data_IF_637968916084
#
_entry.id   IF_637968916084
#
_cell.length_a   1.000
_cell.length_b   1.000
_cell.length_c   1.000
_cell.angle_alpha   90.00
_cell.angle_beta   90.00
_cell.angle_gamma   90.00
#
_symmetry.space_group_name_H-M   'P 1'
#
loop_
_entity.id
_entity.type
_entity.pdbx_description
1 polymer ?
#
# COMPACT_ATOMS: atom_id res chain seq x y z
N UNK A 1 -3.26 -17.02 4.41
CA UNK A 1 -2.44 -16.16 3.49
C UNK A 1 -2.83 -15.42 3.10
N UNK A 2 -2.62 -14.09 3.28
CA UNK A 2 -3.48 -13.16 2.32
C UNK A 2 -3.12 -12.43 1.17
N UNK A 3 -3.37 -12.27 0.48
CA UNK A 3 -3.22 -11.56 -1.21
C UNK A 3 -3.61 -9.96 -0.80
N UNK A 4 -2.69 -9.15 -1.23
CA UNK A 4 -2.91 -7.79 -1.64
C UNK A 4 -2.39 -7.24 -3.34
N UNK A 5 -3.36 -6.39 -3.13
CA UNK A 5 -3.60 -5.83 -4.82
C UNK A 5 -3.03 -4.75 -4.71
N UNK A 6 -2.31 -4.14 -5.10
CA UNK A 6 -1.64 -2.45 -5.03
C UNK A 6 -2.00 -1.70 -6.82
N UNK A 7 -2.91 -1.27 -6.78
CA UNK A 7 -3.32 -0.40 -8.07
C UNK A 7 -2.42 0.81 -7.89
N UNK A 8 -1.83 0.97 -9.15
CA UNK A 8 -1.33 2.99 -9.36
C UNK A 8 -1.49 3.02 -11.01
N UNK A 9 -0.97 3.92 -11.23
CA UNK A 9 -0.36 4.49 -12.62
C UNK A 9 1.02 4.33 -13.08
N UNK A 10 1.44 4.06 -13.99
CA UNK A 10 2.93 3.87 -14.51
C UNK A 10 3.45 5.00 -13.84
N UNK A 11 4.99 4.94 -13.13
CA UNK A 11 5.60 5.61 -12.93
C UNK A 11 4.97 6.30 -11.47
N UNK A 12 3.87 5.86 -10.77
CA UNK A 12 3.94 6.40 -9.25
C UNK A 12 4.54 5.39 -8.33
N UNK A 13 4.98 4.51 -8.98
CA UNK A 13 6.03 3.60 -7.49
C UNK A 13 5.18 2.00 -7.34
N UNK A 14 4.06 1.69 -7.75
CA UNK A 14 3.34 0.80 -7.49
C UNK A 14 4.10 -0.76 -7.16
N UNK A 15 5.13 -0.92 -7.49
CA UNK A 15 6.00 -1.77 -7.91
C UNK A 15 6.89 -1.77 -6.93
N UNK A 16 7.03 -0.24 -6.50
CA UNK A 16 8.22 0.00 -5.56
C UNK A 16 7.71 -0.12 -4.18
N UNK A 17 6.48 -0.46 -4.03
CA UNK A 17 5.61 -0.20 -2.59
C UNK A 17 5.38 -1.79 -2.27
N UNK A 18 4.95 -2.37 -3.58
CA UNK A 18 5.16 -4.09 -2.71
C UNK A 18 6.63 -4.32 -2.57
N UNK A 19 7.35 -3.82 -2.85
CA UNK A 19 8.89 -4.51 -2.75
C UNK A 19 9.31 -4.08 -0.89
N UNK A 20 8.18 -2.64 -0.54
CA UNK A 20 8.60 -2.06 1.01
C UNK A 20 8.02 -2.73 1.39
N UNK A 21 6.36 -2.76 1.63
CA UNK A 21 5.66 -3.77 1.72
C UNK A 21 6.18 -5.29 2.05
N UNK A 22 6.35 -6.08 1.19
CA UNK A 22 7.30 -7.25 1.39
C UNK A 22 8.24 -7.40 1.98
N UNK A 23 9.11 -6.35 1.93
CA UNK A 23 10.23 -6.40 2.97
C UNK A 23 10.12 -6.03 4.24
N UNK A 24 9.40 -5.02 4.94
CA UNK A 24 8.63 -4.90 6.28
C UNK A 24 7.90 -5.84 6.92
N UNK A 25 6.95 -6.95 5.93
CA UNK A 25 6.30 -8.55 6.78
C UNK A 25 7.34 -9.36 6.82
N UNK A 26 8.27 -9.43 5.73
CA UNK A 26 9.82 -10.20 6.15
C UNK A 26 10.50 -10.24 7.16
N UNK A 27 10.67 -9.04 7.37
CA UNK A 27 11.28 -8.28 8.89
C UNK A 27 10.29 -8.38 10.05
N UNK A 28 9.33 -8.64 10.02
CA UNK A 28 8.18 -8.86 10.71
C UNK A 28 8.13 -10.48 11.12
N UNK A 29 8.98 -11.67 10.69
CA UNK A 29 8.94 -12.70 10.43
C UNK A 29 8.04 -13.58 9.47
N UNK A 30 7.55 -12.93 8.35
CA UNK A 30 6.33 -13.50 7.98
C UNK A 30 6.97 -14.16 6.25
N UNK A 31 6.53 -15.15 5.86
CA UNK A 31 6.80 -15.64 4.15
C UNK A 31 6.07 -14.52 3.06
N UNK A 32 6.83 -14.31 2.58
CA UNK A 32 6.35 -12.89 1.70
C UNK A 32 6.63 -13.61 0.43
N UNK A 33 5.94 -13.22 -1.13
CA UNK A 33 6.09 -13.35 -2.43
C UNK A 33 5.66 -11.84 -2.84
N UNK A 34 6.69 -10.99 -3.45
CA UNK A 34 6.04 -9.65 -4.69
C UNK A 34 6.29 -9.74 -5.67
N UNK A 35 5.34 -9.36 -6.40
CA UNK A 35 5.52 -9.53 -8.35
C UNK A 35 4.51 -8.29 -8.81
N UNK A 36 5.37 -7.86 -9.92
CA UNK A 36 4.21 -6.71 -10.85
C UNK A 36 3.18 -7.58 -11.80
N UNK A 37 2.47 -7.29 -12.31
CA UNK A 37 1.37 -7.22 -13.72
C UNK A 37 2.24 -6.64 -15.22
N UNK A 38 2.89 -7.80 -15.82
CA UNK A 38 3.59 -7.07 -16.70
C UNK A 38 2.64 -6.29 -17.78
N UNK A 39 2.34 -5.49 -18.06
CA UNK A 39 1.60 -5.04 -19.66
C UNK A 39 2.05 -4.18 -20.30
N UNK A 40 0.76 -4.03 -21.63
CA UNK A 40 1.83 -2.48 -22.12
C UNK A 40 1.75 -1.53 -21.44
N UNK A 41 2.99 -1.68 -20.22
CA UNK A 41 3.00 -0.17 -19.20
C UNK A 41 3.84 1.27 -19.98
N UNK A 42 2.95 1.89 -20.31
CA UNK A 42 3.45 3.31 -20.94
C UNK A 42 2.59 4.41 -19.31
N UNK A 43 3.83 5.22 -19.18
CA UNK A 43 3.32 6.23 -18.26
C UNK A 43 2.12 6.37 -18.10
N UNK A 44 1.61 6.30 -16.87
CA UNK A 44 0.04 7.07 -16.99
C UNK A 44 -1.40 6.23 -17.02
N UNK A 45 -0.49 4.69 -17.44
CA UNK A 45 -1.59 3.18 -17.53
C UNK A 45 -1.96 3.08 -16.24
N UNK A 46 -2.96 2.55 -16.07
CA UNK A 46 -3.20 1.49 -14.93
C UNK A 46 -2.28 0.34 -14.98
N UNK A 47 -1.55 0.05 -13.46
CA UNK A 47 -0.64 -0.74 -13.21
C UNK A 47 -0.82 -1.24 -11.81
N UNK A 48 -0.95 -2.83 -11.73
CA UNK A 48 -0.90 -3.11 -10.55
C UNK A 48 0.26 -4.37 -9.92
N UNK A 49 0.35 -4.16 -8.48
CA UNK A 49 1.38 -4.97 -8.00
C UNK A 49 0.41 -5.65 -6.80
N UNK A 50 1.32 -6.92 -6.55
CA UNK A 50 0.86 -8.30 -5.81
C UNK A 50 1.70 -8.37 -4.83
N UNK A 51 1.42 -8.41 -3.58
CA UNK A 51 2.13 -8.85 -2.26
C UNK A 51 1.13 -10.21 -1.86
N UNK A 52 1.95 -11.03 -1.01
CA UNK A 52 1.28 -12.55 -0.54
C UNK A 52 2.13 -12.52 0.91
N UNK A 53 1.48 -12.85 1.79
CA UNK A 53 2.18 -12.93 3.38
C UNK A 53 1.54 -14.20 3.82
N UNK A 54 2.28 -14.61 4.40
CA UNK A 54 1.53 -15.84 5.14
C UNK A 54 2.80 -16.40 6.32
N UNK A 55 2.28 -17.47 6.77
CA UNK A 55 2.98 -17.96 7.91
C UNK A 55 4.17 -19.29 7.53
N UNK A 56 3.50 -19.90 6.36
CA UNK A 56 4.31 -20.95 5.98
C UNK A 56 4.95 -20.42 4.42
N UNK A 57 5.88 -21.20 4.05
CA UNK A 57 6.42 -21.15 2.13
C UNK A 57 5.43 -20.83 1.33
N UNK A 58 5.35 -19.91 0.77
CA UNK A 58 4.14 -19.56 -0.43
C UNK A 58 4.76 -20.09 -1.80
N UNK A 59 3.69 -21.13 -2.45
CA UNK A 59 4.35 -22.05 -3.46
C UNK A 59 3.66 -21.17 -4.57
N UNK A 60 2.53 -20.32 -4.27
CA UNK A 60 1.79 -19.99 -5.80
C UNK A 60 2.30 -19.35 -7.03
N UNK A 61 2.02 -19.68 -7.62
CA UNK A 61 2.85 -19.09 -9.34
C UNK A 61 1.84 -18.05 -9.69
N UNK A 62 0.91 -18.65 -9.97
CA UNK A 62 -0.77 -17.54 -10.96
C UNK A 62 -0.63 -16.32 -9.59
N UNK A 63 -1.36 -15.28 -10.85
CA UNK A 63 -1.83 -14.00 -9.86
C UNK A 63 -2.40 -14.12 -9.70
N UNK A 64 -2.54 -12.76 -8.47
CA UNK A 64 -3.59 -12.87 -7.18
C UNK A 64 -5.20 -12.19 -8.41
N UNK A 65 -6.33 -13.21 -8.16
CA UNK A 65 -7.75 -13.28 -8.71
C UNK A 65 -8.81 -12.57 -7.43
N UNK A 66 -8.32 -13.08 -6.29
CA UNK A 66 -8.78 -12.87 -5.51
C UNK A 66 -8.41 -12.24 -3.96
N UNK A 67 -8.17 -11.16 -4.06
CA UNK A 67 -7.45 -10.30 -2.87
C UNK A 67 -8.08 -10.00 -1.62
N UNK A 68 -7.58 -10.05 -0.52
CA UNK A 68 -8.02 -9.98 0.57
C UNK A 68 -8.07 -8.42 0.44
N UNK A 69 -6.72 -7.77 0.35
CA UNK A 69 -6.60 -6.57 0.45
C UNK A 69 -6.62 -5.92 -1.22
N UNK A 70 -6.78 -4.58 -0.84
CA UNK A 70 -6.62 -3.17 -2.19
C UNK A 70 -6.44 -2.33 -1.41
N UNK A 71 -5.05 -1.89 -2.08
CA UNK A 71 -4.68 -0.50 -1.74
C UNK A 71 -4.55 0.25 -3.30
N UNK A 72 -4.89 1.45 -3.40
CA UNK A 72 -5.01 2.22 -4.18
C UNK A 72 -4.55 3.81 -4.43
N UNK A 73 -3.27 3.78 -4.80
CA UNK A 73 -2.18 4.84 -5.29
C UNK A 73 -2.98 6.63 -5.53
N UNK A 74 -3.40 5.96 -6.59
CA UNK A 74 -4.27 7.22 -7.54
C UNK A 74 -5.97 6.98 -7.56
N UNK A 75 -6.53 7.97 -7.04
CA UNK A 75 -8.33 8.17 -6.49
C UNK A 75 -8.72 7.32 -8.11
N UNK A 76 -8.47 8.48 -9.36
CA UNK A 76 -8.88 8.75 -10.52
C UNK A 76 -8.93 7.19 -11.25
N UNK A 77 -8.21 6.17 -10.51
CA UNK A 77 -8.25 4.63 -10.97
C UNK A 77 -9.75 4.13 -10.58
N UNK A 78 -10.34 4.73 -9.62
CA UNK A 78 -11.78 4.45 -9.43
C UNK A 78 -12.91 4.47 -10.45
N UNK A 79 -12.22 5.36 -11.16
CA UNK A 79 -13.60 5.37 -12.63
C UNK A 79 -12.68 4.66 -13.51
N UNK A 80 -12.10 4.08 -13.76
CA UNK A 80 -11.23 3.23 -14.77
C UNK A 80 -10.89 1.64 -14.43
N UNK A 81 -10.92 1.59 -13.45
CA UNK A 81 -10.74 -0.27 -12.77
C UNK A 81 -11.65 -0.66 -11.83
N UNK A 82 -11.90 -1.52 -11.97
CA UNK A 82 -13.08 -2.16 -11.09
C UNK A 82 -12.04 -3.21 -9.81
N UNK A 83 -11.86 -1.79 -8.87
CA UNK A 83 -10.91 -2.29 -8.09
C UNK A 83 -11.47 -3.55 -6.56
N UNK A 84 -12.89 -3.47 -6.98
CA UNK A 84 -13.57 -4.69 -5.94
C UNK A 84 -13.33 -5.81 -6.51
N UNK A 85 -13.14 -6.19 -8.29
CA UNK A 85 -12.93 -7.40 -8.63
C UNK A 85 -12.59 -8.30 -7.92
N UNK A 86 -12.95 -9.24 -7.32
CA UNK A 86 -12.45 -10.15 -6.36
C UNK A 86 -11.98 -9.92 -5.46
N UNK A 87 -12.42 -9.22 -4.27
CA UNK A 87 -12.38 -8.41 -3.04
C UNK A 87 -13.23 -9.51 -2.21
N UNK A 88 -12.32 -10.30 -1.26
CA UNK A 88 -12.61 -11.66 -0.42
C UNK A 88 -13.80 -10.94 0.70
N UNK A 89 -14.63 -11.46 1.10
CA UNK A 89 -14.79 -11.04 2.50
C UNK A 89 -14.31 -10.33 3.80
N UNK A 90 -15.06 -9.10 4.29
CA UNK A 90 -13.89 -9.17 5.17
C UNK A 90 -12.74 -8.10 4.78
N UNK A 91 -12.49 -7.91 3.58
CA UNK A 91 -11.34 -7.02 2.38
C UNK A 91 -11.03 -5.93 2.87
N UNK A 92 -9.79 -5.30 2.95
CA UNK A 92 -9.82 -3.61 3.50
C UNK A 92 -9.53 -3.06 2.16
N UNK A 93 -9.94 -1.77 1.50
CA UNK A 93 -9.78 -1.08 0.64
C UNK A 93 -8.87 0.23 1.21
N UNK A 94 -7.46 0.42 1.03
CA UNK A 94 -7.03 1.49 1.31
C UNK A 94 -7.01 2.95 0.08
N UNK A 95 -7.36 3.55 0.23
CA UNK A 95 -7.33 5.04 -0.95
C UNK A 95 -6.67 6.38 -0.49
N UNK A 96 -5.47 6.48 -1.22
CA UNK A 96 -5.11 7.74 -1.62
C UNK A 96 -6.49 8.81 -1.88
N UNK A 97 -6.87 9.56 -0.74
CA UNK A 97 -7.71 10.62 -1.13
C UNK A 97 -8.14 11.40 0.49
N UNK A 98 -9.07 12.31 -0.16
CA UNK A 98 -9.19 13.40 0.95
C UNK A 98 -9.91 12.53 1.80
N UNK A 99 -10.15 12.50 3.46
CA UNK A 99 -10.22 11.73 4.37
C UNK A 99 -12.04 12.41 4.45
N UNK A 100 -12.20 13.47 4.51
CA UNK A 100 -13.94 13.87 4.61
C UNK A 100 -14.87 13.50 3.66
N UNK A 101 -14.44 12.38 2.85
CA UNK A 101 -15.14 11.92 1.71
C UNK A 101 -15.65 10.88 2.51
N UNK A 102 -16.81 10.30 3.01
CA UNK A 102 -17.65 8.85 4.03
C UNK A 102 -16.39 7.90 2.74
N UNK A 103 -15.81 7.22 4.39
CA UNK A 103 -15.63 6.09 4.33
C UNK A 103 -16.74 4.99 4.28
N UNK A 104 -16.99 3.97 3.60
CA UNK A 104 -17.50 3.38 4.34
C UNK A 104 -17.12 1.69 4.96
N UNK A 105 -17.53 1.14 5.47
CA UNK A 105 -16.94 0.09 6.74
C UNK A 105 -15.83 -0.70 6.21
N UNK A 106 -15.53 -0.73 5.08
CA UNK A 106 -14.39 -1.33 4.16
C UNK A 106 -13.40 -0.50 3.43
N UNK A 107 -13.47 0.69 3.44
CA UNK A 107 -12.42 1.77 2.96
C UNK A 107 -12.16 2.78 3.87
N UNK A 108 -10.71 2.81 3.95
CA UNK A 108 -9.98 3.70 4.33
C UNK A 108 -9.15 4.56 4.05
N UNK A 109 -9.10 5.65 4.11
CA UNK A 109 -8.91 7.15 3.44
C UNK A 109 -7.89 7.63 3.80
N UNK A 110 -7.16 8.02 3.08
CA UNK A 110 -5.33 8.27 3.40
C UNK A 110 -5.22 9.75 2.81
N UNK A 111 -5.01 10.80 3.10
CA UNK A 111 -4.37 11.82 1.64
C UNK A 111 -2.86 11.93 1.78
N UNK A 112 -2.53 10.96 1.34
CA UNK A 112 -1.01 10.52 1.04
C UNK A 112 -0.62 11.24 0.06
N UNK A 113 -1.36 12.11 -0.53
CA UNK A 113 -1.24 13.53 -1.67
C UNK A 113 -0.69 14.58 -0.58
N UNK A 114 -0.75 15.16 0.15
CA UNK A 114 -1.36 16.10 0.71
C UNK A 114 0.39 15.62 1.90
N UNK A 115 0.83 14.33 2.34
CA UNK A 115 1.88 13.95 2.80
C UNK A 115 2.64 13.96 1.88
N UNK A 116 2.79 13.61 1.09
CA UNK A 116 3.81 13.45 -0.81
C UNK A 116 4.22 14.88 -0.70
N UNK A 117 3.35 16.11 -0.70
CA UNK A 117 3.52 17.09 -0.89
C UNK A 117 4.32 18.20 0.02
N UNK A 118 3.93 17.39 1.38
CA UNK A 118 4.68 17.93 2.72
C UNK A 118 6.07 17.66 2.99
N UNK A 119 6.40 16.71 2.27
CA UNK A 119 8.08 16.18 1.97
C UNK A 119 8.42 16.19 0.74
N UNK A 120 7.65 16.90 -0.28
CA UNK A 120 8.42 17.35 -1.41
C UNK A 120 8.82 16.04 -2.15
N UNK A 121 7.77 14.99 -1.94
CA UNK A 121 7.75 13.01 -3.02
C UNK A 121 7.47 13.44 -4.17
N UNK A 122 8.03 13.53 -5.00
CA UNK A 122 7.25 13.81 -6.75
C UNK A 122 7.36 15.50 -6.91
N UNK A 123 6.30 15.58 -7.50
CA UNK A 123 5.80 16.97 -8.24
C UNK A 123 4.33 17.56 -7.51
N UNK A 124 4.31 18.78 -7.76
CA UNK A 124 2.56 18.91 -7.61
C UNK A 124 1.67 18.50 -8.49
N UNK A 125 2.15 17.82 -9.93
CA UNK A 125 1.40 17.39 -10.73
C UNK A 125 1.25 15.64 -10.50
N UNK A 126 2.17 15.22 -10.17
CA UNK A 126 2.65 13.76 -10.36
C UNK A 126 3.11 13.75 -8.69
N UNK A 127 2.04 13.66 -7.50
CA UNK A 127 3.16 13.10 -5.91
C UNK A 127 3.12 11.49 -6.28
N UNK A 128 4.53 11.61 -4.95
CA UNK A 128 4.79 9.84 -4.95
C UNK A 128 4.42 9.27 -3.64
N UNK A 129 3.07 8.86 -3.08
CA UNK A 129 2.50 8.66 -2.54
C UNK A 129 2.87 6.99 -1.93
N UNK A 130 3.30 6.15 -2.38
CA UNK A 130 3.47 5.06 -2.55
C UNK A 130 4.10 4.66 -1.02
N UNK A 131 5.60 5.30 -0.05
CA UNK A 131 5.79 4.95 0.89
C UNK A 131 4.85 5.29 2.13
N UNK A 132 4.11 6.48 2.34
CA UNK A 132 3.14 7.05 2.66
C UNK A 132 1.93 6.00 2.92
N UNK A 133 1.28 5.29 1.80
CA UNK A 133 0.68 4.27 1.46
C UNK A 133 0.34 3.13 2.10
N UNK A 134 1.69 2.60 2.09
CA UNK A 134 2.44 1.58 2.56
C UNK A 134 2.41 1.83 4.31
N UNK A 135 3.11 3.31 5.05
CA UNK A 135 2.83 3.23 6.29
C UNK A 135 1.56 2.97 6.41
N UNK A 136 0.59 3.86 6.29
CA UNK A 136 -1.04 3.60 6.55
C UNK A 136 -1.18 2.06 6.42
N UNK A 137 -0.87 1.32 5.63
CA UNK A 137 -1.20 0.05 5.83
C UNK A 137 -0.55 -0.69 6.99
N UNK A 138 0.49 -0.55 7.04
CA UNK A 138 1.15 -1.32 8.28
C UNK A 138 0.66 -0.65 9.11
N UNK A 139 0.31 0.27 9.50
CA UNK A 139 -0.07 0.87 10.59
C UNK A 139 -1.62 0.62 10.87
N UNK A 140 -2.43 0.33 10.17
CA UNK A 140 -3.55 -0.35 10.12
C UNK A 140 -3.38 -1.94 10.54
N UNK A 141 -2.15 -2.54 10.48
CA UNK A 141 -2.40 -3.94 10.84
C UNK A 141 -1.37 -4.30 11.88
N UNK A 142 -1.32 -3.22 11.96
CA UNK A 142 -0.19 -3.07 13.61
C UNK A 142 1.38 -3.78 13.78
N UNK A 143 1.73 -4.09 12.51
CA UNK A 143 3.01 -3.83 12.18
C UNK A 143 4.15 -3.35 12.91
N UNK A 144 4.85 -3.31 13.49
CA UNK A 144 6.24 -2.72 13.99
C UNK A 144 6.77 -1.14 13.22
N UNK A 145 6.74 -0.17 13.67
CA UNK A 145 7.06 1.17 12.69
C UNK A 145 8.40 0.52 11.98
N UNK A 146 9.28 -0.14 13.03
CA UNK A 146 11.02 -0.28 12.72
C UNK A 146 10.97 -0.96 11.42
N UNK A 147 9.69 -2.00 11.28
CA UNK A 147 10.29 -3.22 10.09
C UNK A 147 10.09 -2.10 8.42
N UNK A 148 9.25 -1.37 8.91
CA UNK A 148 8.66 -0.45 7.66
C UNK A 148 9.56 0.73 7.40
N UNK A 149 9.92 1.45 8.16
CA UNK A 149 11.11 2.25 7.96
C UNK A 149 12.30 1.41 7.68
N UNK A 150 13.20 0.57 7.89
CA UNK A 150 14.14 -0.50 7.53
C UNK A 150 13.70 -0.82 6.27
N UNK A 151 12.80 -1.46 5.78
CA UNK A 151 12.11 -1.80 4.58
C UNK A 151 12.46 -0.47 3.57
N UNK A 152 12.01 0.81 3.95
CA UNK A 152 12.03 2.19 3.27
C UNK A 152 13.17 2.43 3.24
N UNK A 153 14.14 2.26 3.83
CA UNK A 153 15.91 3.05 3.78
C UNK A 153 16.19 1.97 3.11
N UNK A 154 15.97 0.59 2.38
CA UNK A 154 16.68 -0.38 1.77
C UNK A 154 16.10 -0.23 0.46
N UNK A 155 15.23 0.08 0.62
CA UNK A 155 14.30 0.23 -1.29
C UNK A 155 13.61 1.52 -1.29
N UNK A 156 13.82 2.72 -0.93
CA UNK A 156 13.32 4.11 -1.21
C UNK A 156 14.58 4.55 -2.33
N UNK A 157 14.27 4.45 -3.73
CA UNK A 157 15.30 4.79 -4.85
C UNK A 157 16.26 6.10 -4.83
N UNK A 158 15.06 7.04 -4.39
CA UNK A 158 15.93 8.46 -3.87
C UNK A 158 14.92 9.01 -2.35
N UNK A 159 15.71 10.25 -1.82
CA UNK A 159 14.78 11.14 -0.56
C UNK A 159 14.60 9.94 0.56
N UNK A 160 15.48 9.19 0.51
CA UNK A 160 15.31 7.63 2.04
C UNK A 160 14.70 8.42 3.00
N UNK A 161 15.23 9.76 3.83
CA UNK A 161 14.43 10.39 4.67
C UNK A 161 13.31 11.20 4.70
N UNK A 162 13.09 11.53 3.25
CA UNK A 162 11.64 12.76 3.23
C UNK A 162 10.60 10.76 3.34
N UNK A 163 11.08 9.85 2.35
CA UNK A 163 10.38 8.96 2.29
C UNK A 163 9.70 8.44 3.91
N UNK A 164 10.82 7.78 4.37
CA UNK A 164 10.51 7.59 5.94
C UNK A 164 10.16 8.68 6.96
N UNK A 165 9.66 9.73 6.74
CA UNK A 165 9.18 10.83 7.33
C UNK A 165 7.64 10.46 7.08
N UNK A 166 7.55 10.60 5.63
CA UNK A 166 5.94 10.70 4.86
C UNK A 166 5.26 8.66 5.54
N UNK A 167 6.24 8.05 5.11
CA UNK A 167 5.81 6.75 5.68
C UNK A 167 5.48 6.51 7.34
N UNK A 168 6.08 7.54 8.14
CA UNK A 168 6.10 7.42 9.43
C UNK A 168 4.63 8.03 9.76
N UNK A 169 4.47 9.28 9.46
CA UNK A 169 3.28 10.43 9.17
C UNK A 169 2.20 9.54 9.28
N UNK A 170 1.89 8.71 8.23
CA UNK A 170 0.89 7.87 7.45
C UNK A 170 0.62 6.67 8.45
N UNK A 171 1.86 6.00 9.25
CA UNK A 171 1.28 5.13 10.22
C UNK A 171 0.54 5.40 11.23
N UNK A 172 1.53 6.52 11.85
CA UNK A 172 0.76 7.38 13.32
C UNK A 172 -0.35 8.14 13.23
N UNK A 173 -0.70 8.40 11.78
CA UNK A 173 -2.40 9.03 11.80
C UNK A 173 -3.20 7.74 11.75
N UNK A 174 -2.89 6.75 11.01
CA UNK A 174 -3.65 5.47 11.07
C UNK A 174 -3.80 4.92 12.52
N UNK A 175 -2.47 4.50 12.99
CA UNK A 175 -2.55 4.45 14.65
C UNK A 175 -3.33 5.28 15.75
N UNK A 176 -3.72 6.50 15.01
CA UNK A 176 -4.23 7.41 16.21
C UNK A 176 -5.64 7.62 15.93
N UNK A 177 -5.97 6.92 15.15
CA UNK A 177 -7.50 6.51 14.54
C UNK A 177 -8.37 5.30 15.15
N UNK A 178 -6.88 4.62 16.56
CA UNK A 178 -7.67 3.69 17.15
C UNK A 178 -8.86 3.83 17.89
N UNK A 179 -8.88 2.07 17.98
CA UNK A 179 -10.31 1.31 18.75
C UNK A 179 -11.46 1.27 17.51
N UNK A 180 -11.42 1.53 16.56
CA UNK A 180 -12.17 1.15 14.72
C UNK A 180 -11.42 0.30 14.42
N UNK A 181 -10.43 0.50 14.31
CA UNK A 181 -9.84 0.11 13.14
C UNK A 181 -8.83 -1.05 13.29
N UNK A 182 -8.74 -1.39 14.73
CA UNK A 182 -7.38 -2.58 14.56
C UNK A 182 -7.66 -4.16 14.16
N UNK A 183 -7.28 -4.36 12.52
CA UNK A 183 -7.33 -5.92 12.99
C UNK A 183 -6.50 -7.18 13.66
N UNK A 184 -7.11 -7.70 13.76
CA UNK A 184 -6.02 -8.98 15.34
C UNK A 184 -4.83 -9.86 14.66
N UNK A 185 -4.67 -10.02 13.34
CA UNK A 185 -3.43 -9.95 12.62
C UNK A 185 -4.06 -10.06 11.33
N UNK A 186 -2.58 -9.86 10.51
CA UNK A 186 -2.01 -9.42 9.45
C UNK A 186 -2.68 -10.98 8.49
N UNK A 187 -2.06 -11.80 9.16
CA UNK A 187 -2.29 -14.09 8.84
C UNK A 187 -2.31 -14.38 10.11
#
# INVERSE_FOLDING_TARGET
>A
MREIRIHGRGGQGAVTAGIILAQALFNSGYQVQTFPIFGVERRGAPVAAFVRVGNSPILQRYNVYKPNDVIVLDPALLDVVDIYDGLQENGVILINGDPAVEANQTNIIVDATKIAWKYRLGSRQAPVVNTAMIGAYLGYWGIKLEFGLDAVKQHAPVKTKENAEAFEEAYNFIRSMGGILLPRRIV
#
